data_IF_069573375150
#
_entry.id   IF_069573375150
#
_cell.length_a   1.000
_cell.length_b   1.000
_cell.length_c   1.000
_cell.angle_alpha   90.00
_cell.angle_beta   90.00
_cell.angle_gamma   90.00
#
_symmetry.space_group_name_H-M   'P 1'
#
loop_
_entity.id
_entity.type
_entity.pdbx_description
1 polymer ?
#
# COMPACT_ATOMS: atom_id res chain seq x y z
N UNK A 1 -2.10 15.73 22.19
CA UNK A 1 -1.13 15.08 21.93
C UNK A 1 -0.50 15.67 20.22
N UNK A 2 -1.72 15.50 19.21
CA UNK A 2 -2.38 15.13 17.73
C UNK A 2 -2.00 16.78 17.40
N UNK A 3 -2.78 18.03 18.31
CA UNK A 3 -2.84 19.34 17.72
C UNK A 3 -1.61 19.71 18.20
N UNK A 4 -0.71 19.69 19.08
CA UNK A 4 0.37 20.33 19.35
C UNK A 4 1.49 19.74 18.57
N UNK A 5 2.00 18.34 18.13
CA UNK A 5 2.44 17.80 16.60
C UNK A 5 2.25 18.84 15.63
N UNK A 6 1.03 19.05 15.31
CA UNK A 6 0.72 19.74 14.06
C UNK A 6 0.83 20.69 14.24
N UNK A 7 0.47 21.23 15.40
CA UNK A 7 0.91 23.27 15.60
C UNK A 7 2.38 23.13 15.10
N UNK A 8 3.63 22.31 15.82
CA UNK A 8 4.75 21.98 15.68
C UNK A 8 5.16 22.23 14.41
N UNK A 9 4.31 21.08 13.65
CA UNK A 9 4.92 21.00 12.09
C UNK A 9 4.82 22.14 11.23
N UNK A 10 3.32 22.68 11.79
CA UNK A 10 2.74 23.86 10.84
C UNK A 10 4.08 24.89 10.88
N UNK A 11 4.63 25.50 12.14
CA UNK A 11 5.51 26.47 12.05
C UNK A 11 6.98 26.14 11.67
N UNK A 12 6.98 24.68 11.62
CA UNK A 12 8.34 24.56 10.89
C UNK A 12 8.32 24.76 9.18
N UNK A 13 7.40 23.92 9.05
CA UNK A 13 7.23 24.20 7.90
C UNK A 13 7.45 26.01 7.22
N UNK A 14 6.37 26.63 7.95
CA UNK A 14 6.52 27.90 7.82
C UNK A 14 7.69 28.82 7.96
N UNK A 15 8.60 28.49 9.00
CA UNK A 15 9.62 28.70 9.35
C UNK A 15 10.69 28.63 8.38
N UNK A 16 11.06 27.25 7.28
CA UNK A 16 11.69 26.93 6.64
C UNK A 16 11.17 27.06 5.02
N UNK A 17 9.95 27.56 5.14
CA UNK A 17 9.61 28.64 3.69
C UNK A 17 9.08 26.80 2.78
N UNK A 18 8.30 26.15 3.34
CA UNK A 18 8.56 25.11 2.89
C UNK A 18 7.14 25.03 3.00
N UNK A 19 6.12 24.27 1.38
CA UNK A 19 4.97 23.90 2.06
C UNK A 19 4.71 22.11 1.44
N UNK A 20 3.76 21.65 1.56
CA UNK A 20 3.18 20.50 1.34
C UNK A 20 2.20 20.53 0.53
N UNK A 21 1.67 18.99 -0.06
CA UNK A 21 1.03 18.74 -1.35
C UNK A 21 -0.43 19.64 -1.13
N UNK A 22 -0.84 19.24 0.23
CA UNK A 22 -2.32 19.77 0.79
C UNK A 22 -1.98 21.28 0.72
N UNK A 23 -1.05 21.94 1.83
CA UNK A 23 -1.25 23.19 1.44
C UNK A 23 -1.03 24.40 0.03
N UNK A 24 -0.47 23.11 -1.05
CA UNK A 24 -1.20 23.94 -2.20
C UNK A 24 -1.95 24.31 -2.69
N UNK A 25 -3.18 23.30 -1.96
CA UNK A 25 -4.28 23.50 -2.35
C UNK A 25 -5.08 24.94 -1.16
N UNK A 26 -5.33 24.15 0.28
CA UNK A 26 -5.50 25.34 0.74
C UNK A 26 -4.79 26.80 0.86
N UNK A 27 -3.58 27.27 0.61
CA UNK A 27 -3.00 28.43 0.38
C UNK A 27 -3.22 29.01 -1.35
N UNK A 28 -3.73 28.53 -2.15
CA UNK A 28 -4.31 28.69 -3.23
C UNK A 28 -5.44 29.47 -2.78
N UNK A 29 -6.58 28.55 -2.27
CA UNK A 29 -8.14 29.12 -1.61
C UNK A 29 -8.20 30.07 -1.09
N UNK A 30 -7.45 29.73 0.27
CA UNK A 30 -7.28 31.13 1.25
C UNK A 30 -6.64 32.49 0.03
N UNK A 31 -5.53 32.37 -0.37
CA UNK A 31 -5.29 33.54 -1.51
C UNK A 31 -6.23 34.10 -2.19
N UNK A 32 -6.82 33.37 -3.10
CA UNK A 32 -7.86 33.71 -4.01
C UNK A 32 -9.26 34.04 -3.21
N UNK A 33 -9.92 33.49 -2.07
CA UNK A 33 -10.49 33.79 -1.08
C UNK A 33 -10.13 35.24 -0.67
N UNK A 34 -9.18 35.40 -0.41
CA UNK A 34 -8.55 37.04 0.14
C UNK A 34 -8.25 38.13 -0.48
N UNK A 35 -7.89 37.53 -2.14
CA UNK A 35 -7.30 38.54 -2.27
C UNK A 35 -8.20 38.61 -4.51
N UNK A 36 -9.14 39.36 -4.23
CA UNK A 36 -10.21 39.62 -4.80
C UNK A 36 -9.51 40.17 -6.25
N UNK A 37 -8.31 40.95 -6.44
CA UNK A 37 -7.38 41.41 -7.44
C UNK A 37 -6.94 40.55 -7.92
N UNK A 38 -6.58 39.61 -7.40
CA UNK A 38 -5.85 37.80 -8.08
C UNK A 38 -6.86 37.27 -8.65
N UNK A 39 -7.78 36.77 -8.16
CA UNK A 39 -8.99 36.28 -8.36
C UNK A 39 -9.03 36.94 -9.76
N UNK A 40 -9.61 38.13 -9.78
CA UNK A 40 -10.28 38.39 -10.98
C UNK A 40 -9.10 38.89 -12.14
N UNK A 41 -7.56 39.11 -12.15
CA UNK A 41 -6.56 38.53 -12.61
C UNK A 41 -7.02 37.24 -13.69
N UNK A 42 -7.00 36.05 -12.79
CA UNK A 42 -6.90 34.35 -13.20
C UNK A 42 -8.25 34.46 -13.49
N UNK A 43 -9.16 35.22 -13.30
CA UNK A 43 -10.55 35.09 -14.36
C UNK A 43 -10.63 35.43 -15.44
N UNK A 44 -9.95 36.75 -15.73
CA UNK A 44 -9.61 37.45 -16.88
C UNK A 44 -8.86 36.40 -17.86
N UNK A 45 -7.52 35.80 -17.10
CA UNK A 45 -6.97 34.99 -18.16
C UNK A 45 -7.13 33.57 -18.61
N UNK A 46 -7.95 33.27 -18.06
CA UNK A 46 -9.27 31.76 -18.20
C UNK A 46 -10.33 32.21 -18.92
N UNK A 47 -10.77 31.72 -20.38
CA UNK A 47 -12.00 32.39 -20.84
C UNK A 47 -12.58 31.17 -20.52
N UNK A 48 -12.45 29.64 -20.52
CA UNK A 48 -13.06 28.23 -20.86
C UNK A 48 -11.73 27.53 -19.58
N UNK A 49 -12.67 26.69 -18.65
CA UNK A 49 -12.00 25.95 -17.71
C UNK A 49 -12.53 24.70 -17.91
N UNK A 50 -11.36 23.96 -18.23
CA UNK A 50 -11.62 22.17 -18.81
C UNK A 50 -10.69 21.28 -17.77
N UNK A 51 -11.97 20.24 -17.34
CA UNK A 51 -10.97 19.14 -15.81
C UNK A 51 -11.71 18.19 -16.67
N UNK A 52 -10.41 17.37 -16.84
CA UNK A 52 -10.84 15.55 -16.70
C UNK A 52 -10.73 15.30 -15.41
N UNK A 53 -10.84 13.29 -15.81
CA UNK A 53 -11.38 12.88 -14.31
C UNK A 53 -11.93 13.38 -12.98
N UNK A 54 -13.33 14.43 -13.51
CA UNK A 54 -13.79 15.38 -11.94
C UNK A 54 -14.02 14.46 -11.19
N UNK A 55 -14.54 13.12 -11.83
CA UNK A 55 -15.14 12.53 -10.52
C UNK A 55 -13.69 12.32 -8.92
N UNK A 56 -12.62 12.17 -9.65
CA UNK A 56 -11.63 12.22 -8.50
C UNK A 56 -11.23 13.67 -7.39
N UNK A 57 -12.16 14.85 -8.05
CA UNK A 57 -11.37 16.19 -7.19
C UNK A 57 -12.34 16.02 -5.47
N UNK A 58 -11.38 16.86 -5.10
CA UNK A 58 -12.02 16.91 -3.51
C UNK A 58 -12.69 18.63 -3.13
N UNK A 59 -13.17 18.60 -2.42
CA UNK A 59 -14.17 20.11 -2.00
C UNK A 59 -13.25 21.12 -1.90
N UNK A 60 -11.47 21.24 -1.56
CA UNK A 60 -11.05 22.33 -1.86
C UNK A 60 -11.01 22.45 -3.41
N UNK A 61 -10.77 22.19 -4.42
CA UNK A 61 -10.43 21.69 -5.81
C UNK A 61 -11.48 22.26 -6.18
N UNK A 62 -12.63 21.80 -6.06
CA UNK A 62 -13.97 22.46 -6.49
C UNK A 62 -14.37 23.55 -6.04
N UNK A 63 -13.79 24.54 -4.85
CA UNK A 63 -14.17 25.54 -4.65
C UNK A 63 -13.10 26.75 -5.38
N UNK A 64 -11.93 26.17 -5.71
CA UNK A 64 -11.21 26.75 -6.10
C UNK A 64 -11.64 27.18 -7.80
N UNK A 65 -12.10 25.76 -7.99
CA UNK A 65 -12.59 25.85 -10.02
C UNK A 65 -13.52 26.74 -10.04
N UNK A 66 -14.99 26.95 -9.20
CA UNK A 66 -16.06 27.52 -8.98
C UNK A 66 -15.61 28.98 -8.79
N UNK A 67 -14.23 29.45 -7.97
CA UNK A 67 -14.18 30.83 -7.86
C UNK A 67 -13.56 31.18 -9.35
N UNK A 68 -12.48 30.20 -10.04
CA UNK A 68 -12.14 30.65 -10.81
C UNK A 68 -13.23 31.23 -12.61
N UNK A 69 -13.96 30.09 -12.16
CA UNK A 69 -15.16 30.06 -13.52
C UNK A 69 -16.06 31.48 -13.49
N UNK A 70 -15.85 31.65 -12.18
CA UNK A 70 -17.15 32.90 -12.22
C UNK A 70 -16.70 34.13 -13.06
N UNK A 71 -17.24 35.03 -13.67
CA UNK A 71 -18.84 35.15 -13.11
C UNK A 71 -19.47 34.04 -14.17
N UNK A 72 -18.34 33.97 -15.21
CA UNK A 72 -18.73 33.56 -16.66
C UNK A 72 -19.04 32.15 -16.97
N UNK A 73 -18.91 31.15 -15.50
CA UNK A 73 -19.46 29.76 -15.71
C UNK A 73 -18.68 28.97 -17.14
N UNK A 74 -17.88 29.25 -17.49
CA UNK A 74 -17.27 28.70 -18.78
C UNK A 74 -16.86 27.66 -18.42
N UNK A 75 -17.54 26.46 -18.32
CA UNK A 75 -16.89 25.19 -17.28
C UNK A 75 -17.56 23.94 -18.20
N UNK A 76 -16.05 23.14 -18.31
CA UNK A 76 -16.43 21.83 -19.41
C UNK A 76 -15.97 20.89 -18.07
N UNK A 77 -15.98 19.79 -17.67
CA UNK A 77 -16.16 18.64 -16.99
C UNK A 77 -16.16 17.58 -17.50
N UNK A 78 -14.93 16.52 -17.57
CA UNK A 78 -15.17 14.95 -18.01
C UNK A 78 -15.02 14.10 -16.64
N UNK A 79 -15.22 12.94 -16.81
CA UNK A 79 -15.35 12.09 -15.85
C UNK A 79 -16.48 10.64 -16.16
N UNK A 80 -16.25 10.03 -15.22
CA UNK A 80 -16.90 8.62 -15.28
C UNK A 80 -16.71 8.33 -13.58
N UNK A 81 -17.94 8.37 -12.90
CA UNK A 81 -18.55 8.06 -11.58
C UNK A 81 -18.31 6.73 -11.11
N UNK A 82 -18.43 6.17 -11.77
CA UNK A 82 -17.72 4.28 -11.88
C UNK A 82 -16.30 4.34 -11.69
N UNK A 83 -15.84 4.90 -12.04
CA UNK A 83 -14.32 5.14 -11.87
C UNK A 83 -14.03 5.38 -10.55
N UNK A 84 -14.65 6.13 -10.06
CA UNK A 84 -13.90 7.14 -8.73
C UNK A 84 -13.50 6.38 -7.91
N UNK A 85 -12.31 5.53 -7.44
CA UNK A 85 -11.48 5.26 -6.43
C UNK A 85 -10.36 5.51 -5.19
N UNK A 86 -10.29 6.70 -5.88
CA UNK A 86 -9.57 7.80 -4.84
C UNK A 86 -10.51 8.54 -3.45
N UNK A 87 -11.66 8.19 -3.11
CA UNK A 87 -12.07 8.57 -2.29
C UNK A 87 -11.23 8.64 -0.67
N UNK A 88 -10.80 7.45 -0.70
CA UNK A 88 -9.14 7.35 0.66
C UNK A 88 -8.69 8.61 0.27
N UNK A 89 -8.15 9.43 -0.41
CA UNK A 89 -7.73 10.76 -0.80
C UNK A 89 -8.63 11.99 -1.10
N UNK A 90 -9.29 11.46 0.05
CA UNK A 90 -10.33 12.82 -0.17
C UNK A 90 -11.64 12.92 -1.54
N UNK A 91 -11.07 12.31 -2.50
CA UNK A 91 -12.08 12.72 -3.85
C UNK A 91 -13.70 12.20 -3.32
N UNK A 92 -14.50 13.19 -3.77
CA UNK A 92 -15.77 12.88 -3.25
C UNK A 92 -17.27 13.14 -5.10
N UNK A 93 -17.35 11.89 -5.45
CA UNK A 93 -17.80 11.98 -6.18
C UNK A 93 -19.40 12.24 -6.51
N UNK A 94 -19.50 12.53 -5.24
CA UNK A 94 -21.16 13.49 -5.08
C UNK A 94 -21.07 14.64 -5.32
N UNK A 95 -19.70 15.09 -5.87
CA UNK A 95 -19.63 16.52 -6.50
C UNK A 95 -20.05 16.84 -7.87
N UNK A 96 -19.61 15.48 -8.89
CA UNK A 96 -19.62 15.41 -9.70
C UNK A 96 -21.55 14.73 -10.08
N UNK A 97 -21.55 13.98 -9.23
CA UNK A 97 -22.87 13.58 -9.40
C UNK A 97 -24.15 15.00 -9.06
N UNK A 98 -23.92 15.88 -8.11
CA UNK A 98 -24.36 16.95 -7.85
C UNK A 98 -24.08 18.26 -8.89
N UNK A 99 -23.20 18.29 -9.81
CA UNK A 99 -23.51 19.52 -10.62
C UNK A 99 -24.37 20.01 -11.29
N UNK A 100 -25.41 19.44 -11.90
CA UNK A 100 -26.29 20.10 -12.55
C UNK A 100 -27.11 20.60 -11.21
N UNK A 101 -26.64 20.66 -10.08
CA UNK A 101 -27.67 21.09 -8.63
C UNK A 101 -26.68 22.73 -8.43
N UNK A 102 -25.39 22.84 -8.72
CA UNK A 102 -24.82 23.92 -8.94
C UNK A 102 -24.80 24.79 -9.94
N UNK A 103 -24.83 24.19 -11.39
CA UNK A 103 -25.05 24.68 -12.69
C UNK A 103 -26.45 23.99 -13.14
N UNK A 104 -27.30 24.94 -13.01
CA UNK A 104 -28.70 24.50 -13.25
C UNK A 104 -29.07 24.17 -15.07
N UNK A 105 -28.15 25.53 -15.51
CA UNK A 105 -27.96 25.33 -17.14
C UNK A 105 -26.72 24.73 -17.64
N UNK A 106 -26.54 23.28 -17.08
CA UNK A 106 -25.64 22.33 -17.69
C UNK A 106 -26.19 21.63 -18.62
N UNK A 107 -25.02 21.52 -19.31
CA UNK A 107 -25.71 19.97 -20.85
C UNK A 107 -25.35 19.22 -20.13
N UNK A 108 -25.26 18.11 -20.05
CA UNK A 108 -24.99 16.52 -19.89
C UNK A 108 -24.79 15.79 -21.49
N UNK A 109 -23.68 15.38 -21.82
CA UNK A 109 -23.29 14.30 -23.28
C UNK A 109 -23.14 13.21 -22.25
N UNK A 110 -24.09 12.18 -22.77
CA UNK A 110 -23.22 10.92 -22.16
C UNK A 110 -21.99 10.20 -23.35
N UNK A 111 -20.98 9.67 -23.24
CA UNK A 111 -20.29 8.77 -24.17
C UNK A 111 -20.42 7.56 -23.41
N UNK A 112 -21.68 7.07 -24.52
CA UNK A 112 -21.67 5.37 -23.96
C UNK A 112 -21.51 4.14 -24.68
N UNK A 113 -20.51 4.69 -25.76
CA UNK A 113 -20.16 3.88 -26.62
C UNK A 113 -18.08 3.61 -25.96
N UNK A 114 -17.85 2.10 -25.69
CA UNK A 114 -16.63 1.68 -25.43
C UNK A 114 -16.19 1.06 -26.21
N UNK A 115 -15.12 2.04 -26.77
CA UNK A 115 -14.47 1.74 -27.39
C UNK A 115 -13.16 0.88 -27.62
N UNK A 116 -12.53 0.35 -26.28
CA UNK A 116 -11.47 0.03 -26.00
C UNK A 116 -11.45 -1.81 -25.59
N UNK A 117 -12.91 -2.02 -25.00
CA UNK A 117 -13.13 -3.53 -24.52
C UNK A 117 -13.98 -4.23 -25.36
N UNK A 118 -13.53 -5.34 -25.34
CA UNK A 118 -14.37 -6.40 -26.07
C UNK A 118 -15.74 -6.45 -24.64
N UNK A 119 -17.16 -6.92 -25.91
CA UNK A 119 -18.74 -7.22 -25.27
C UNK A 119 -18.77 -7.86 -23.74
N UNK A 120 -17.84 -9.00 -24.02
CA UNK A 120 -17.49 -9.52 -22.88
C UNK A 120 -17.13 -9.22 -21.54
N UNK A 121 -16.19 -8.15 -21.87
CA UNK A 121 -15.55 -7.32 -20.71
C UNK A 121 -16.48 -6.45 -20.16
N UNK A 122 -17.44 -5.60 -21.38
CA UNK A 122 -18.23 -4.43 -21.00
C UNK A 122 -19.38 -4.89 -19.97
N UNK A 123 -19.54 -6.18 -20.62
CA UNK A 123 -21.26 -6.44 -20.02
C UNK A 123 -20.36 -7.01 -18.52
N UNK A 124 -19.26 -8.03 -18.69
CA UNK A 124 -19.04 -8.36 -17.22
C UNK A 124 -18.98 -7.11 -15.82
N UNK A 125 -18.08 -6.13 -16.47
CA UNK A 125 -17.92 -5.16 -15.80
C UNK A 125 -19.29 -3.95 -15.45
N UNK A 126 -19.91 -3.75 -16.61
CA UNK A 126 -21.34 -3.14 -16.67
C UNK A 126 -22.23 -4.22 -15.19
N UNK A 127 -22.14 -5.71 -15.22
CA UNK A 127 -23.44 -6.69 -14.45
C UNK A 127 -22.39 -6.03 -12.80
N UNK A 128 -21.51 -6.14 -12.40
CA UNK A 128 -20.42 -5.57 -11.73
C UNK A 128 -20.96 -4.24 -10.66
N UNK A 129 -20.60 -3.07 -11.93
CA UNK A 129 -20.47 -1.99 -11.39
C UNK A 129 -22.89 -1.49 -11.02
N UNK A 130 -23.50 -2.34 -11.20
CA UNK A 130 -24.82 -1.89 -10.39
C UNK A 130 -24.98 -1.97 -9.58
N UNK A 131 -24.10 -2.51 -8.42
CA UNK A 131 -23.98 -3.38 -7.19
C UNK A 131 -24.04 -1.72 -6.18
N UNK A 132 -23.33 -0.83 -7.18
CA UNK A 132 -23.13 0.86 -7.12
C UNK A 132 -24.51 1.38 -6.76
N UNK A 133 -25.30 1.76 -6.06
CA UNK A 133 -26.79 2.14 -6.06
C UNK A 133 -26.13 3.91 -6.50
N UNK A 134 -25.39 4.34 -5.64
CA UNK A 134 -25.00 6.03 -6.54
C UNK A 134 -24.47 6.03 -7.37
N UNK A 135 -24.76 6.31 -8.87
CA UNK A 135 -24.02 6.47 -9.62
C UNK A 135 -24.89 7.36 -10.62
N UNK A 136 -24.77 7.93 -11.54
CA UNK A 136 -25.19 8.05 -12.85
C UNK A 136 -25.82 6.91 -13.78
N UNK A 137 -27.33 6.65 -14.11
CA UNK A 137 -27.67 5.69 -14.88
C UNK A 137 -27.57 5.69 -16.31
N UNK A 138 -26.11 4.85 -16.64
CA UNK A 138 -26.02 4.70 -17.99
C UNK A 138 -25.76 3.28 -18.73
N UNK A 139 -25.99 3.18 -19.54
CA UNK A 139 -25.81 2.21 -20.79
C UNK A 139 -24.98 1.80 -21.83
N UNK A 140 -23.28 1.45 -21.25
CA UNK A 140 -22.14 1.65 -22.03
C UNK A 140 -22.41 0.29 -22.97
N UNK A 141 -22.26 0.36 -24.33
CA UNK A 141 -22.05 -0.35 -25.34
C UNK A 141 -20.88 -0.85 -25.48
N UNK A 142 -20.43 -2.20 -26.08
CA UNK A 142 -18.74 -2.31 -26.78
C UNK A 142 -19.12 -2.15 -27.95
N UNK A 143 -18.38 -1.39 -28.60
CA UNK A 143 -17.97 -0.63 -30.25
C UNK A 143 -17.52 -2.52 -30.81
N UNK A 144 -16.34 -2.84 -30.06
CA UNK A 144 -16.11 -4.37 -30.59
C UNK A 144 -17.16 -5.50 -30.13
N UNK A 145 -17.95 -5.71 -31.46
CA UNK A 145 -18.53 -6.93 -31.15
C UNK A 145 -18.09 -8.18 -30.65
N UNK A 146 -17.08 -8.64 -30.75
CA UNK A 146 -16.50 -10.34 -30.30
C UNK A 146 -15.03 -9.81 -29.52
N UNK A 147 -14.78 -10.90 -28.61
CA UNK A 147 -13.82 -10.90 -27.67
C UNK A 147 -13.58 -12.11 -27.45
N UNK A 148 -12.51 -12.71 -26.71
CA UNK A 148 -12.07 -13.38 -25.80
C UNK A 148 -13.18 -13.66 -24.36
N UNK A 149 -13.52 -15.16 -24.00
CA UNK A 149 -14.19 -15.28 -23.23
C UNK A 149 -13.25 -15.08 -21.66
N UNK A 150 -14.01 -14.33 -20.29
CA UNK A 150 -13.47 -13.71 -19.60
C UNK A 150 -13.15 -15.07 -18.90
N UNK A 151 -12.58 -16.04 -18.29
CA UNK A 151 -12.10 -16.88 -17.37
C UNK A 151 -11.29 -16.43 -15.81
N UNK A 152 -12.07 -17.37 -15.08
CA UNK A 152 -11.93 -17.36 -13.70
C UNK A 152 -11.03 -18.56 -13.36
N UNK A 153 -9.78 -18.79 -13.11
CA UNK A 153 -9.02 -19.76 -12.17
C UNK A 153 -9.00 -19.76 -10.69
N UNK A 154 -9.08 -20.28 -9.85
CA UNK A 154 -8.94 -20.75 -8.45
C UNK A 154 -7.58 -21.59 -8.09
N UNK A 155 -6.88 -20.39 -7.83
CA UNK A 155 -5.83 -21.52 -7.25
C UNK A 155 -5.10 -21.23 -5.66
N UNK A 156 -4.50 -22.66 -5.24
CA UNK A 156 -4.46 -22.99 -4.20
C UNK A 156 -3.27 -22.41 -3.23
N UNK A 157 -2.25 -21.85 -3.94
CA UNK A 157 -1.23 -21.09 -3.52
C UNK A 157 -0.58 -19.95 -4.00
N UNK A 158 -0.10 -18.93 -4.07
CA UNK A 158 0.50 -18.33 -4.65
C UNK A 158 1.61 -18.87 -5.83
N UNK A 159 2.33 -20.17 -5.70
CA UNK A 159 2.99 -20.47 -6.25
C UNK A 159 2.29 -21.48 -7.96
N UNK A 160 1.41 -21.75 -7.31
CA UNK A 160 0.27 -22.18 -8.23
C UNK A 160 -0.47 -21.02 -9.14
N UNK A 161 -0.91 -19.90 -8.57
CA UNK A 161 -1.21 -18.77 -9.22
C UNK A 161 -0.11 -17.85 -10.05
N UNK A 162 1.12 -18.09 -9.54
CA UNK A 162 2.00 -17.85 -9.93
C UNK A 162 2.42 -18.50 -11.84
N UNK A 163 2.38 -19.69 -11.16
CA UNK A 163 2.80 -20.75 -12.36
C UNK A 163 1.65 -20.73 -13.54
N UNK A 164 0.86 -20.47 -13.31
CA UNK A 164 -0.40 -20.46 -13.62
C UNK A 164 -0.28 -19.00 -15.01
N UNK A 165 0.11 -18.26 -14.31
CA UNK A 165 0.25 -16.41 -14.82
C UNK A 165 0.98 -16.95 -16.06
N UNK A 166 2.41 -17.24 -15.57
CA UNK A 166 2.94 -17.93 -16.67
C UNK A 166 3.29 -18.82 -17.66
N UNK A 167 2.28 -19.53 -17.29
CA UNK A 167 1.72 -20.71 -18.65
C UNK A 167 1.13 -20.07 -19.44
N UNK A 168 0.01 -18.95 -18.95
CA UNK A 168 -0.85 -18.38 -19.72
C UNK A 168 -0.08 -17.39 -20.45
N UNK A 169 0.91 -16.47 -19.92
CA UNK A 169 2.39 -15.84 -20.76
C UNK A 169 2.61 -16.41 -22.13
N UNK A 170 3.05 -17.08 -22.01
CA UNK A 170 3.78 -18.25 -22.87
C UNK A 170 2.94 -18.57 -23.81
N UNK A 171 1.64 -19.61 -23.24
CA UNK A 171 0.74 -19.29 -24.53
C UNK A 171 0.15 -18.57 -25.23
N UNK A 172 -0.42 -17.18 -24.72
CA UNK A 172 -0.29 -16.11 -25.77
C UNK A 172 1.05 -15.69 -26.21
N UNK A 173 2.36 -15.89 -26.12
CA UNK A 173 3.48 -15.70 -26.95
C UNK A 173 3.28 -16.32 -27.83
N UNK A 174 3.22 -17.81 -28.13
CA UNK A 174 3.32 -18.98 -29.06
C UNK A 174 2.38 -18.45 -29.98
N UNK A 175 0.97 -18.01 -29.23
CA UNK A 175 -0.41 -17.40 -30.35
C UNK A 175 0.38 -15.93 -31.07
N UNK A 176 1.65 -15.60 -31.17
CA UNK A 176 1.91 -14.58 -31.46
C UNK A 176 1.64 -13.22 -30.70
N UNK A 177 1.32 -13.07 -29.69
CA UNK A 177 1.09 -11.49 -29.43
C UNK A 177 2.28 -11.38 -28.58
N UNK A 178 2.63 -10.20 -28.97
CA UNK A 178 3.66 -9.48 -28.12
C UNK A 178 3.46 -9.40 -26.65
N UNK A 179 4.88 -9.36 -26.02
CA UNK A 179 4.95 -8.91 -24.70
C UNK A 179 4.26 -8.00 -23.87
N UNK A 180 4.44 -6.31 -24.81
CA UNK A 180 4.29 -5.54 -24.79
C UNK A 180 2.69 -5.29 -24.78
N UNK A 181 1.90 -5.99 -25.39
CA UNK A 181 0.40 -6.24 -25.30
C UNK A 181 -0.45 -6.98 -23.98
N UNK A 182 0.67 -7.56 -22.97
CA UNK A 182 0.37 -8.04 -22.04
C UNK A 182 -0.09 -7.36 -20.78
N UNK A 183 -0.19 -7.51 -20.13
CA UNK A 183 -0.62 -6.62 -18.23
C UNK A 183 -0.89 -7.92 -16.80
N UNK A 184 -0.62 -7.92 -15.96
CA UNK A 184 -0.51 -8.47 -15.10
C UNK A 184 -0.75 -7.58 -14.10
N UNK A 185 -2.38 -7.25 -13.22
CA UNK A 185 -2.61 -6.31 -12.86
C UNK A 185 -2.97 -7.06 -11.62
N UNK A 186 -2.58 -6.42 -10.04
CA UNK A 186 -2.22 -6.81 -8.77
C UNK A 186 -3.12 -6.18 -7.52
N UNK A 187 -3.37 -6.88 -6.70
CA UNK A 187 -4.09 -6.13 -5.72
C UNK A 187 -3.16 -5.14 -5.11
N UNK A 188 -1.85 -5.48 -4.56
CA UNK A 188 -1.03 -4.79 -3.60
C UNK A 188 0.65 -4.86 -4.54
N UNK A 189 1.09 -4.16 -4.11
CA UNK A 189 2.15 -4.08 -4.35
C UNK A 189 3.43 -5.45 -3.76
N UNK A 190 2.82 -6.20 -3.09
CA UNK A 190 3.53 -7.35 -2.53
C UNK A 190 3.36 -8.76 -3.46
N UNK A 191 1.61 -8.53 -3.39
CA UNK A 191 1.36 -9.78 -4.62
C UNK A 191 2.05 -9.84 -6.17
N UNK A 192 2.90 -8.66 -6.70
CA UNK A 192 4.00 -8.86 -7.92
C UNK A 192 4.71 -9.51 -7.63
N UNK A 193 5.48 -9.63 -6.37
CA UNK A 193 6.31 -10.03 -6.12
C UNK A 193 6.79 -11.42 -6.18
N UNK A 194 5.88 -12.54 -6.19
CA UNK A 194 6.12 -14.14 -6.46
C UNK A 194 6.24 -13.99 -8.30
N UNK A 195 5.45 -13.10 -8.75
CA UNK A 195 5.19 -13.37 -10.48
C UNK A 195 6.41 -12.33 -11.13
N UNK A 196 7.00 -11.69 -9.91
CA UNK A 196 8.08 -10.89 -10.85
C UNK A 196 9.69 -11.40 -10.47
N UNK A 197 9.30 -12.32 -9.43
CA UNK A 197 10.69 -13.71 -8.88
C UNK A 197 10.83 -14.67 -10.16
N UNK A 198 9.74 -14.80 -10.82
CA UNK A 198 9.60 -16.17 -11.66
C UNK A 198 9.60 -15.79 -12.89
N UNK A 199 8.98 -14.58 -13.26
CA UNK A 199 9.63 -13.93 -14.66
C UNK A 199 11.14 -13.56 -14.84
N UNK A 200 11.62 -13.20 -13.83
CA UNK A 200 13.24 -12.71 -13.65
C UNK A 200 13.82 -14.52 -13.45
N UNK A 201 13.27 -15.95 -12.94
CA UNK A 201 14.20 -16.92 -12.92
C UNK A 201 13.82 -17.87 -14.89
N UNK A 202 12.40 -16.95 -15.62
CA UNK A 202 12.64 -17.45 -16.39
C UNK A 202 13.03 -16.75 -17.98
N UNK A 203 13.66 -15.92 -17.62
CA UNK A 203 14.40 -14.42 -18.63
C UNK A 203 13.17 -13.72 -18.78
N UNK A 204 11.69 -13.57 -18.71
CA UNK A 204 10.64 -13.66 -19.17
C UNK A 204 10.85 -11.60 -19.14
N UNK A 205 10.76 -10.35 -20.12
CA UNK A 205 10.73 -9.18 -20.40
C UNK A 205 9.62 -8.82 -19.52
N UNK A 206 9.67 -8.03 -18.58
CA UNK A 206 8.56 -7.13 -18.19
C UNK A 206 9.12 -5.58 -17.78
N UNK A 207 8.25 -4.84 -17.78
CA UNK A 207 8.19 -3.44 -16.93
C UNK A 207 7.22 -3.07 -15.86
N UNK A 208 8.12 -2.89 -14.75
CA UNK A 208 7.15 -2.48 -14.11
C UNK A 208 6.47 -1.11 -13.82
N UNK A 209 5.22 -0.43 -13.33
CA UNK A 209 4.55 1.07 -13.37
C UNK A 209 5.08 1.65 -12.77
N UNK A 210 5.21 0.90 -11.28
CA UNK A 210 5.89 1.06 -9.85
C UNK A 210 6.56 0.21 -9.26
N UNK A 211 7.45 0.86 -8.80
CA UNK A 211 8.89 0.50 -8.00
C UNK A 211 7.94 -0.97 -6.35
N UNK A 212 8.44 -2.04 -7.02
CA UNK A 212 8.36 -3.15 -5.74
C UNK A 212 8.85 -2.82 -5.09
N UNK A 213 8.40 -2.17 -3.41
CA UNK A 213 8.59 -2.20 -2.14
C UNK A 213 9.65 -3.02 -1.59
N UNK A 214 10.98 -2.83 -1.04
CA UNK A 214 11.89 -4.21 -0.75
C UNK A 214 10.65 -4.96 0.27
N UNK A 215 10.53 -6.08 0.24
CA UNK A 215 9.29 -6.96 1.27
C UNK A 215 10.54 -6.94 2.32
N UNK A 216 12.17 -6.91 2.19
CA UNK A 216 13.05 -7.21 3.27
C UNK A 216 13.52 -5.95 3.86
N UNK A 217 12.63 -4.88 3.63
CA UNK A 217 12.82 -3.31 4.35
C UNK A 217 12.12 -2.94 4.91
N UNK A 218 10.86 -3.88 4.43
CA UNK A 218 9.36 -3.45 5.62
C UNK A 218 9.87 -3.82 7.46
N UNK A 219 9.13 -3.22 8.12
CA UNK A 219 9.38 -3.52 9.59
C UNK A 219 9.03 -4.84 10.04
N UNK A 220 8.32 -5.29 9.81
CA UNK A 220 8.12 -6.78 10.36
C UNK A 220 9.80 -7.48 9.93
N UNK A 221 9.72 -7.60 8.24
CA UNK A 221 11.18 -8.31 8.22
C UNK A 221 12.24 -8.25 9.15
N UNK A 222 12.43 -6.95 9.21
CA UNK A 222 13.12 -6.28 10.19
C UNK A 222 13.20 -7.07 11.60
N UNK A 223 11.54 -6.83 12.22
CA UNK A 223 12.08 -7.71 13.42
C UNK A 223 12.10 -9.06 13.32
N UNK A 224 11.84 -9.50 12.51
CA UNK A 224 11.64 -11.29 12.17
C UNK A 224 13.52 -11.73 12.20
N UNK A 225 14.18 -10.86 11.73
CA UNK A 225 15.46 -11.27 11.32
C UNK A 225 16.37 -10.47 12.34
N UNK A 226 15.85 -9.52 13.12
CA UNK A 226 16.52 -9.45 14.64
C UNK A 226 16.27 -10.37 16.16
N UNK A 227 15.22 -11.43 15.72
CA UNK A 227 14.44 -12.39 16.33
C UNK A 227 15.72 -13.80 16.18
N UNK A 228 16.09 -13.52 15.00
CA UNK A 228 17.30 -14.40 14.88
C UNK A 228 18.45 -14.25 14.66
N UNK A 229 18.57 -13.14 14.71
CA UNK A 229 19.72 -12.61 14.82
C UNK A 229 20.34 -12.73 16.33
N UNK A 230 19.52 -12.41 17.45
CA UNK A 230 19.69 -12.52 18.66
C UNK A 230 19.97 -13.67 19.29
N UNK A 231 18.63 -14.99 18.81
CA UNK A 231 18.81 -16.27 19.14
C UNK A 231 20.43 -16.77 18.25
N UNK A 232 20.79 -15.94 17.57
CA UNK A 232 22.33 -16.57 16.83
C UNK A 232 23.33 -16.11 17.36
N UNK A 233 23.08 -14.87 18.84
CA UNK A 233 23.94 -14.28 19.50
C UNK A 233 24.27 -12.83 19.48
N UNK A 234 23.56 -12.31 18.81
CA UNK A 234 23.84 -10.69 18.49
C UNK A 234 22.82 -10.15 20.23
N UNK A 235 23.71 -9.90 21.38
CA UNK A 235 23.66 -9.39 22.25
C UNK A 235 23.53 -8.05 22.90
N UNK A 236 23.27 -7.55 21.35
CA UNK A 236 23.36 -5.68 21.29
C UNK A 236 21.98 -5.28 22.04
N UNK A 237 22.19 -4.12 22.50
CA UNK A 237 21.38 -3.07 22.89
C UNK A 237 20.51 -2.81 22.07
N UNK A 238 20.87 -2.41 20.57
CA UNK A 238 20.28 -1.93 19.58
C UNK A 238 19.21 -2.82 19.20
N UNK A 239 19.34 -4.42 18.93
CA UNK A 239 18.64 -5.12 18.79
C UNK A 239 17.51 -6.01 19.53
N UNK A 240 17.79 -5.94 20.75
CA UNK A 240 16.94 -5.93 21.65
C UNK A 240 15.71 -5.05 21.87
N UNK A 241 16.21 -3.49 21.79
CA UNK A 241 15.59 -2.67 21.59
C UNK A 241 14.13 -2.73 20.75
N UNK A 242 14.44 -3.03 19.81
CA UNK A 242 13.75 -3.66 18.60
C UNK A 242 12.72 -4.38 18.83
N UNK A 243 12.96 -5.69 19.82
CA UNK A 243 12.06 -6.59 19.75
C UNK A 243 11.14 -6.89 20.61
N UNK A 244 12.02 -6.31 22.12
CA UNK A 244 11.93 -6.89 23.24
C UNK A 244 10.29 -6.64 24.04
N UNK A 245 9.07 -5.64 23.63
CA UNK A 245 8.37 -5.63 23.60
C UNK A 245 7.29 -5.85 22.17
N UNK A 246 7.72 -6.46 20.87
CA UNK A 246 6.99 -6.75 19.99
C UNK A 246 6.79 -8.63 20.11
N UNK A 247 5.92 -9.29 20.65
CA UNK A 247 4.74 -9.03 21.77
C UNK A 247 5.29 -8.12 23.10
N UNK A 248 3.87 -8.08 23.30
CA UNK A 248 4.06 -6.99 24.73
C UNK A 248 4.64 -8.02 26.03
N UNK A 249 5.87 -7.52 26.15
CA UNK A 249 6.40 -8.05 27.66
C UNK A 249 6.09 -7.14 28.57
N UNK A 250 6.28 -6.19 28.96
CA UNK A 250 6.36 -4.87 29.53
C UNK A 250 8.16 -4.73 30.39
N UNK A 251 9.22 -5.10 29.36
CA UNK A 251 10.38 -4.72 29.88
C UNK A 251 10.60 -3.34 29.29
N UNK A 252 10.75 -2.40 31.04
CA UNK A 252 11.80 -1.34 30.50
C UNK A 252 12.96 -0.94 29.36
N UNK A 253 12.88 0.00 29.00
CA UNK A 253 14.06 0.86 28.47
C UNK A 253 15.15 0.51 29.57
N UNK A 254 14.90 0.95 30.34
CA UNK A 254 16.06 1.38 31.96
C UNK A 254 16.50 0.02 32.11
N UNK A 255 16.17 -1.20 32.03
CA UNK A 255 16.44 -2.71 32.04
C UNK A 255 17.42 -3.11 30.88
N UNK A 256 17.86 -1.93 29.86
CA UNK A 256 18.45 -2.12 29.02
C UNK A 256 19.29 -1.06 29.04
N UNK A 257 20.22 -1.09 30.37
CA UNK A 257 21.05 0.11 30.24
C UNK A 257 22.61 0.27 29.76
N UNK A 258 22.53 -1.47 29.80
CA UNK A 258 23.90 -1.89 29.28
C UNK A 258 23.89 -2.09 27.50
N UNK A 259 25.35 -2.10 27.10
CA UNK A 259 25.42 -1.93 25.37
C UNK A 259 24.97 -3.22 24.51
N UNK A 260 25.45 -4.55 26.14
CA UNK A 260 25.47 -6.04 25.98
C UNK A 260 23.83 -6.50 26.86
N UNK A 261 23.58 -7.06 26.44
CA UNK A 261 21.70 -7.48 26.65
C UNK A 261 21.87 -9.11 27.18
N UNK A 262 21.95 -9.50 28.89
CA UNK A 262 22.17 -10.64 28.94
C UNK A 262 20.86 -10.93 29.64
N UNK A 263 20.65 -12.47 29.89
CA UNK A 263 19.20 -12.64 30.40
C UNK A 263 19.43 -12.65 32.25
N UNK A 264 20.61 -12.50 32.48
CA UNK A 264 21.51 -12.12 34.01
C UNK A 264 20.87 -10.95 34.31
N UNK A 265 21.26 -9.79 33.66
CA UNK A 265 21.20 -8.58 33.51
C UNK A 265 19.47 -8.14 33.40
N UNK A 266 18.91 -8.35 32.97
CA UNK A 266 17.28 -8.69 33.16
C UNK A 266 16.44 -8.91 34.33
N UNK A 267 17.25 -10.33 34.62
CA UNK A 267 16.82 -10.68 35.82
C UNK A 267 17.18 -10.00 37.58
N UNK A 268 18.44 -9.46 37.22
CA UNK A 268 19.04 -8.47 37.80
C UNK A 268 17.71 -7.46 38.68
N UNK A 269 17.66 -6.60 37.29
CA UNK A 269 16.68 -5.86 37.37
C UNK A 269 15.07 -5.66 37.99
N UNK A 270 14.55 -7.16 37.47
CA UNK A 270 13.54 -7.40 37.83
C UNK A 270 13.15 -8.21 38.97
N UNK A 271 14.52 -8.60 40.16
CA UNK A 271 14.56 -9.59 40.90
C UNK A 271 13.45 -9.69 42.07
N UNK A 272 12.59 -8.29 42.37
CA UNK A 272 11.55 -8.93 43.25
C UNK A 272 10.12 -8.85 42.37
N UNK A 273 10.14 -9.17 41.26
CA UNK A 273 8.67 -8.92 40.61
C UNK A 273 8.84 -10.19 39.76
N UNK A 274 8.15 -11.64 40.34
CA UNK A 274 8.40 -12.97 40.05
C UNK A 274 7.52 -13.19 38.35
N UNK A 275 6.82 -12.50 38.39
CA UNK A 275 6.06 -12.48 36.86
C UNK A 275 6.62 -12.15 35.87
N UNK A 276 7.53 -10.98 36.24
CA UNK A 276 8.36 -10.72 35.25
C UNK A 276 9.73 -11.27 34.90
N UNK A 277 10.30 -12.29 35.94
CA UNK A 277 11.12 -13.30 35.64
C UNK A 277 10.51 -14.44 34.95
N UNK A 278 9.44 -14.99 35.05
CA UNK A 278 8.76 -15.65 34.32
C UNK A 278 8.21 -15.54 32.53
N UNK A 279 8.57 -14.17 32.31
CA UNK A 279 8.35 -13.33 31.23
C UNK A 279 9.60 -13.38 30.39
N UNK A 280 10.88 -13.38 31.52
CA UNK A 280 12.35 -13.23 31.18
C UNK A 280 12.89 -14.50 30.93
N UNK A 281 12.16 -15.83 31.60
CA UNK A 281 12.69 -17.29 31.24
C UNK A 281 12.11 -17.89 30.01
N UNK A 282 10.83 -17.30 30.06
CA UNK A 282 9.86 -17.42 28.31
C UNK A 282 10.93 -17.48 27.08
N UNK A 283 11.15 -15.86 27.50
CA UNK A 283 11.84 -15.34 26.23
C UNK A 283 13.30 -16.06 26.24
N UNK A 284 14.16 -16.45 27.25
CA UNK A 284 15.12 -17.13 27.18
C UNK A 284 15.17 -18.12 26.29
N UNK A 285 14.00 -19.27 26.57
CA UNK A 285 13.54 -20.45 26.29
C UNK A 285 13.16 -20.41 24.93
N UNK A 286 12.31 -19.33 24.14
CA UNK A 286 11.81 -18.78 23.01
C UNK A 286 12.98 -18.70 22.23
N UNK A 287 14.32 -17.97 22.70
CA UNK A 287 15.29 -17.41 21.78
C UNK A 287 15.85 -18.75 21.60
N UNK A 288 16.68 -19.68 22.41
CA UNK A 288 17.22 -20.78 22.86
C UNK A 288 16.53 -22.09 21.28
N UNK A 289 14.99 -22.13 21.44
CA UNK A 289 14.51 -22.82 20.53
C UNK A 289 14.76 -22.23 18.89
N UNK A 290 14.34 -20.90 18.63
CA UNK A 290 14.54 -20.55 17.37
C UNK A 290 16.11 -20.72 16.79
N UNK A 291 17.14 -20.92 17.53
CA UNK A 291 18.62 -21.27 17.31
C UNK A 291 19.14 -22.58 16.60
N UNK A 292 17.66 -23.57 16.69
CA UNK A 292 17.83 -24.89 16.36
C UNK A 292 16.63 -24.52 14.97
N UNK A 293 16.56 -23.85 14.39
CA UNK A 293 15.14 -24.01 13.20
C UNK A 293 16.27 -23.33 12.32
N UNK A 294 15.28 -24.11 11.11
CA UNK A 294 15.51 -23.24 9.78
C UNK A 294 14.87 -21.83 9.60
N UNK A 295 15.01 -21.04 8.98
CA UNK A 295 14.51 -19.47 8.79
C UNK A 295 12.72 -19.98 8.30
N UNK A 296 12.35 -20.86 7.60
CA UNK A 296 11.36 -20.83 7.67
C UNK A 296 10.30 -21.67 9.14
N UNK A 297 11.26 -22.41 10.00
CA UNK A 297 10.33 -23.05 11.01
C UNK A 297 10.65 -21.63 11.93
N UNK A 298 11.86 -20.89 11.97
CA UNK A 298 11.66 -19.81 12.82
C UNK A 298 10.89 -19.07 12.35
N UNK A 299 9.91 -18.53 11.33
CA UNK A 299 9.31 -17.62 11.19
C UNK A 299 7.73 -17.92 11.82
N UNK A 300 7.71 -19.04 11.35
CA UNK A 300 6.22 -19.75 11.81
C UNK A 300 6.56 -19.75 13.75
N UNK A 301 7.67 -20.32 14.30
CA UNK A 301 7.68 -19.95 15.73
C UNK A 301 7.32 -18.60 15.95
N UNK A 302 8.06 -18.11 15.55
CA UNK A 302 8.11 -16.51 15.93
C UNK A 302 6.24 -15.64 15.83
N UNK A 303 6.02 -16.27 14.43
CA UNK A 303 4.30 -16.07 14.24
C UNK A 303 3.86 -16.18 15.68
N UNK A 304 3.78 -17.82 15.91
CA UNK A 304 2.38 -18.32 16.65
C UNK A 304 2.94 -18.92 17.75
N UNK A 305 3.90 -19.27 18.04
CA UNK A 305 4.80 -19.83 19.26
C UNK A 305 5.03 -18.55 20.26
N UNK A 306 5.85 -17.54 19.68
CA UNK A 306 5.83 -16.18 20.09
C UNK A 306 4.75 -15.10 20.71
N UNK A 307 3.56 -15.61 19.90
CA UNK A 307 2.66 -14.88 19.31
C UNK A 307 2.78 -13.42 18.71
N UNK A 308 3.43 -13.41 17.88
CA UNK A 308 3.73 -12.31 17.42
C UNK A 308 2.70 -11.63 16.57
N UNK A 309 2.01 -12.54 15.88
CA UNK A 309 0.59 -12.41 15.06
C UNK A 309 -0.27 -11.45 15.80
N UNK A 310 -0.52 -12.00 16.90
CA UNK A 310 -1.67 -11.10 17.73
C UNK A 310 -1.30 -9.79 17.69
N UNK A 311 0.42 -9.57 18.17
CA UNK A 311 0.87 -8.23 18.19
C UNK A 311 0.91 -7.61 17.25
N UNK A 312 1.17 -8.53 15.56
CA UNK A 312 0.79 -8.06 14.22
C UNK A 312 -0.44 -6.69 13.94
N UNK A 313 -1.77 -7.62 13.94
CA UNK A 313 -3.28 -7.86 14.51
C UNK A 313 -3.28 -6.37 14.95
N UNK A 314 -2.90 -6.46 16.33
CA UNK A 314 -3.29 -5.57 17.53
C UNK A 314 -2.84 -3.90 16.67
N UNK A 315 -0.92 -4.36 16.51
CA UNK A 315 -0.76 -2.87 15.53
C UNK A 315 -1.57 -2.59 15.13
N UNK A 316 -1.93 -3.33 13.79
CA UNK A 316 -2.83 -2.95 12.11
C UNK A 316 -4.37 -2.33 13.15
N UNK A 317 -4.79 -2.49 13.89
CA UNK A 317 -6.37 -2.21 14.64
C UNK A 317 -5.89 -0.61 15.14
N UNK A 318 -4.89 -0.49 15.88
CA UNK A 318 -4.25 0.41 16.35
C UNK A 318 -4.20 1.93 15.29
N UNK A 319 -3.34 1.38 14.41
CA UNK A 319 -3.26 2.41 13.38
C UNK A 319 -4.39 2.34 12.25
N UNK A 320 -5.19 1.36 12.21
CA UNK A 320 -6.42 1.98 11.77
C UNK A 320 -6.00 1.37 10.02
N UNK A 321 -5.06 -0.22 10.30
CA UNK A 321 -4.96 -0.73 8.76
C UNK A 321 -6.19 -2.21 9.11
N UNK A 322 -5.99 -2.48 7.53
CA UNK A 322 -6.37 -3.82 7.31
C UNK A 322 -5.25 -4.89 7.99
N UNK A 323 -5.53 -5.94 9.05
CA UNK A 323 -4.99 -6.91 9.44
C UNK A 323 -4.41 -7.53 8.35
N UNK A 324 -4.99 -8.18 7.18
CA UNK A 324 -4.71 -8.83 6.49
C UNK A 324 -3.75 -8.13 5.72
N UNK A 325 -3.36 -7.11 5.28
CA UNK A 325 -2.53 -6.54 4.56
C UNK A 325 -1.00 -6.75 5.65
N UNK A 326 -0.74 -6.83 6.75
CA UNK A 326 0.34 -7.25 7.10
C UNK A 326 0.50 -8.46 7.45
N UNK A 327 -1.00 -9.37 7.40
CA UNK A 327 -0.48 -10.76 7.15
C UNK A 327 -0.12 -10.95 5.97
N UNK A 328 -0.25 -10.69 5.03
CA UNK A 328 0.10 -10.78 3.36
C UNK A 328 1.73 -10.84 3.48
N UNK A 329 2.35 -10.00 4.22
CA UNK A 329 4.15 -9.51 4.48
C UNK A 329 4.76 -10.32 5.21
N UNK A 330 3.42 -11.03 6.03
CA UNK A 330 4.29 -12.24 7.39
C UNK A 330 4.14 -13.66 6.27
N UNK A 331 2.96 -13.59 5.90
CA UNK A 331 3.30 -15.08 4.74
C UNK A 331 4.05 -15.12 3.55
N UNK A 332 4.25 -13.60 3.02
CA UNK A 332 5.33 -13.52 2.02
C UNK A 332 7.01 -14.03 2.43
N UNK A 333 7.15 -13.21 3.64
CA UNK A 333 8.18 -13.24 4.48
C UNK A 333 8.85 -14.74 4.66
N UNK A 334 7.67 -15.67 5.50
CA UNK A 334 7.81 -16.80 5.63
C UNK A 334 7.81 -17.63 4.32
N UNK A 335 7.41 -17.54 3.54
CA UNK A 335 7.22 -17.96 1.82
C UNK A 335 8.83 -18.15 1.59
N UNK A 336 9.43 -16.88 1.35
CA UNK A 336 10.51 -16.20 0.71
C UNK A 336 11.70 -17.26 1.46
N UNK A 337 11.23 -17.94 2.63
CA UNK A 337 12.63 -18.57 3.57
C UNK A 337 12.26 -20.03 3.39
N UNK A 338 11.45 -20.56 2.62
CA UNK A 338 11.17 -21.61 2.36
C UNK A 338 12.68 -22.74 1.56
N UNK A 339 13.11 -22.19 0.98
CA UNK A 339 14.09 -23.01 0.18
C UNK A 339 15.85 -22.42 0.96
N UNK A 340 15.65 -22.19 1.94
CA UNK A 340 17.10 -21.82 2.85
C UNK A 340 16.49 -22.54 4.30
N UNK A 341 18.29 -23.80 4.43
CA UNK A 341 18.52 -23.98 5.30
C UNK A 341 19.04 -23.37 6.92
N UNK A 342 19.98 -22.56 6.68
CA UNK A 342 20.54 -21.83 7.31
C UNK A 342 20.14 -19.77 7.29
N UNK A 343 19.84 -19.19 8.14
CA UNK A 343 19.62 -17.75 8.33
C UNK A 343 21.23 -16.86 7.58
N UNK A 344 21.91 -17.39 7.27
CA UNK A 344 22.97 -17.21 6.50
C UNK A 344 22.67 -17.17 4.84
N UNK A 345 22.25 -18.52 4.67
CA UNK A 345 21.79 -18.11 3.18
C UNK A 345 20.64 -17.60 2.80
N UNK A 346 19.75 -17.80 3.48
CA UNK A 346 18.58 -16.59 3.35
C UNK A 346 19.23 -14.98 3.53
N UNK A 347 19.95 -14.73 4.30
CA UNK A 347 20.20 -13.62 4.70
C UNK A 347 21.01 -13.25 3.27
N UNK A 348 21.95 -13.90 2.69
CA UNK A 348 22.37 -13.68 1.08
C UNK A 348 21.52 -13.61 0.33
N UNK A 349 20.43 -14.42 0.26
CA UNK A 349 19.08 -14.05 -0.49
C UNK A 349 18.72 -12.53 -0.25
N UNK A 350 18.39 -12.81 0.60
CA UNK A 350 17.71 -10.95 0.46
C UNK A 350 18.95 -10.13 0.29
N UNK A 351 20.30 -10.26 0.43
CA UNK A 351 21.38 -9.05 -0.09
C UNK A 351 21.32 -8.75 -1.80
N UNK A 352 21.12 -9.84 -2.20
CA UNK A 352 21.14 -10.36 -3.63
C UNK A 352 20.28 -9.91 -4.09
N UNK A 353 18.79 -10.05 -4.08
CA UNK A 353 17.89 -9.64 -4.32
C UNK A 353 17.27 -8.26 -3.85
N UNK A 354 18.06 -7.62 -2.96
CA UNK A 354 18.06 -6.47 -2.74
C UNK A 354 19.13 -5.36 -3.65
N UNK A 355 19.88 -5.86 -4.37
CA UNK A 355 21.00 -5.61 -5.01
C UNK A 355 20.53 -5.11 -6.52
N UNK A 356 20.20 -6.68 -7.06
CA UNK A 356 19.25 -6.54 -8.57
C UNK A 356 17.72 -5.37 -8.49
N UNK A 357 17.04 -5.58 -7.06
CA UNK A 357 15.97 -4.36 -7.37
C UNK A 357 16.55 -2.37 -7.14
N UNK A 358 17.76 -2.62 -6.90
CA UNK A 358 18.44 -1.57 -7.35
C UNK A 358 19.40 -1.13 -8.82
N UNK A 359 19.84 -2.01 -8.81
CA UNK A 359 20.27 -2.25 -10.70
C UNK A 359 18.76 -2.33 -11.22
N UNK A 360 17.83 -2.35 -11.76
CA UNK A 360 16.70 -2.07 -12.45
C UNK A 360 15.92 -1.25 -12.52
#
# INVERSE_FOLDING_TARGET
IFKAIYEQYEWRMQKENRIDFDDMLLLTYELLAARLDILKLWQEKYSFILIDEFQDINKVQYDIIRMLAAPRNNLFIVGDDDQSIYRFRGARPEIMLGFEKDYPDARRILLNINYRCSKSIVSAAGQLIMNNKTRFQKQIQAFHSTGASIYIRQCRSVQEETTAILEQIHDYEEHGMAYSDMAVLVRTNIGARAIVEKMIEANLPFQMRDQIPNLFEHWIARDLLTYMEIAAGDDSRAAFLKIINRPKRYIHREALSEQRVTMNLLRGYYREKDWMLDRIDRMEYELKMLRMMTPYAAINFIRKGIDYESFVKEYAQYRRMKPEELMEVLDALQESANNYKTLREWKQHISDYTNELKEK
#
